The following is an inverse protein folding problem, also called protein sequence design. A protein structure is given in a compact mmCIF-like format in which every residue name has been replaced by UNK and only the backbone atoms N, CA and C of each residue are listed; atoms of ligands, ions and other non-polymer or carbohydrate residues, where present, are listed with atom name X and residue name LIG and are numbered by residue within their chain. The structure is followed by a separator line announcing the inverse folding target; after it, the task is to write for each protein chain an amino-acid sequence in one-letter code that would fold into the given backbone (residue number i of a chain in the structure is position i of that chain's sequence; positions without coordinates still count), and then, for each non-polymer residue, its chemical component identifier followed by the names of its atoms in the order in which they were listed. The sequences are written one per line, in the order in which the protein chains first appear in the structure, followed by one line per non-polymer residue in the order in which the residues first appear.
data_IF_457076594521
#
_entry.id   IF_457076594521
#
_cell.length_a   1.000
_cell.length_b   1.000
_cell.length_c   1.000
_cell.angle_alpha   90.00
_cell.angle_beta   90.00
_cell.angle_gamma   90.00
#
_symmetry.space_group_name_H-M   'P 1'
#
loop_
_entity.id
_entity.type
_entity.pdbx_description
1 polymer ?
#
# COMPACT_ATOMS: atom_id res chain seq x y z
N UNK A 1 32.07 -24.52 -10.47
CA UNK A 1 31.83 -25.37 -9.30
C UNK A 1 32.36 -26.90 -9.34
N UNK A 2 33.80 -27.14 -8.50
CA UNK A 2 33.98 -28.26 -8.29
C UNK A 2 33.19 -29.22 -7.65
N UNK A 3 32.95 -30.60 -7.93
CA UNK A 3 32.11 -31.92 -7.61
C UNK A 3 31.88 -31.48 -6.30
N UNK A 4 33.18 -32.13 -5.91
CA UNK A 4 32.81 -31.76 -4.32
C UNK A 4 32.10 -30.96 -3.41
N UNK A 5 32.42 -29.82 -3.81
CA UNK A 5 31.34 -28.52 -3.59
C UNK A 5 29.93 -28.89 -3.59
N UNK A 6 29.45 -29.17 -5.23
CA UNK A 6 28.29 -29.72 -5.49
C UNK A 6 27.56 -30.89 -4.45
N UNK A 7 28.39 -31.89 -3.86
CA UNK A 7 27.59 -32.90 -3.63
C UNK A 7 27.65 -32.63 -1.97
N UNK A 8 28.22 -31.39 -0.93
CA UNK A 8 28.69 -30.96 0.25
C UNK A 8 27.48 -29.93 -0.08
N UNK A 9 26.50 -29.01 -1.14
CA UNK A 9 25.81 -28.27 -1.17
C UNK A 9 24.16 -29.00 -1.05
N UNK A 10 24.44 -30.22 -2.05
CA UNK A 10 23.19 -30.79 -2.08
C UNK A 10 23.14 -31.24 -0.67
N UNK A 11 24.06 -32.23 0.12
CA UNK A 11 23.54 -32.80 1.31
C UNK A 11 23.05 -31.91 2.35
N UNK A 12 23.84 -30.22 2.86
CA UNK A 12 23.33 -29.44 3.25
C UNK A 12 22.10 -28.94 2.74
N UNK A 13 21.67 -28.86 1.41
CA UNK A 13 20.36 -28.62 1.93
C UNK A 13 19.52 -29.41 1.87
N UNK A 14 19.54 -30.73 1.78
CA UNK A 14 18.84 -32.01 2.24
C UNK A 14 18.80 -32.44 3.39
N UNK A 15 19.46 -31.33 4.42
CA UNK A 15 19.51 -31.59 5.96
C UNK A 15 18.45 -30.27 6.24
N UNK A 16 18.99 -29.17 5.80
CA UNK A 16 18.41 -28.00 6.10
C UNK A 16 16.91 -27.92 5.68
N UNK A 17 16.38 -28.66 4.76
CA UNK A 17 14.89 -29.16 4.56
C UNK A 17 14.61 -30.42 5.08
N UNK A 18 15.09 -31.39 5.43
CA UNK A 18 14.52 -32.68 6.66
C UNK A 18 14.73 -31.65 8.06
N UNK A 19 14.87 -30.58 8.15
CA UNK A 19 15.36 -30.25 9.82
C UNK A 19 14.28 -29.43 10.27
N UNK A 20 14.03 -28.24 8.85
CA UNK A 20 13.33 -27.07 9.27
C UNK A 20 11.71 -26.55 7.99
N UNK A 21 11.90 -27.89 7.18
CA UNK A 21 10.44 -28.84 5.87
C UNK A 21 10.99 -27.94 4.94
N UNK A 22 9.86 -28.61 4.28
CA UNK A 22 9.83 -28.56 2.68
C UNK A 22 10.09 -26.32 2.48
N UNK A 23 10.89 -26.44 1.35
CA UNK A 23 10.82 -24.89 1.18
C UNK A 23 11.75 -23.84 2.01
N UNK A 24 12.35 -24.74 3.25
CA UNK A 24 13.50 -23.65 4.01
C UNK A 24 14.30 -23.29 3.72
N UNK A 25 15.05 -23.54 2.43
CA UNK A 25 15.97 -23.29 1.52
C UNK A 25 15.64 -23.72 0.30
N UNK A 26 15.99 -22.80 -0.93
CA UNK A 26 16.30 -23.20 -2.36
C UNK A 26 16.62 -21.87 -3.23
N UNK A 27 17.04 -22.42 -4.31
CA UNK A 27 17.93 -21.43 -5.05
C UNK A 27 16.51 -20.41 -5.35
N UNK A 28 16.85 -19.33 -6.02
CA UNK A 28 15.86 -18.19 -6.40
C UNK A 28 15.40 -18.70 -7.37
N UNK A 29 16.53 -19.33 -8.72
CA UNK A 29 16.00 -19.58 -10.07
C UNK A 29 15.06 -20.71 -10.20
N UNK A 30 14.94 -21.84 -8.83
CA UNK A 30 13.67 -22.39 -8.97
C UNK A 30 12.39 -23.08 -9.14
N UNK A 31 12.46 -21.16 -9.41
CA UNK A 31 10.65 -20.85 -9.21
C UNK A 31 10.40 -19.95 -10.51
N UNK A 32 9.50 -20.48 -11.46
CA UNK A 32 8.72 -19.39 -11.87
C UNK A 32 8.99 -17.95 -11.23
N UNK A 33 9.26 -16.77 -11.66
CA UNK A 33 9.45 -15.44 -11.23
C UNK A 33 8.08 -15.27 -11.41
N UNK A 34 6.80 -16.05 -10.24
CA UNK A 34 5.42 -15.50 -10.38
C UNK A 34 5.28 -13.75 -9.81
N UNK A 35 4.45 -13.08 -10.67
CA UNK A 35 4.23 -11.46 -10.17
C UNK A 35 3.90 -11.72 -8.59
N UNK A 36 4.26 -10.73 -7.96
CA UNK A 36 3.92 -10.41 -6.33
C UNK A 36 2.46 -10.04 -6.65
N UNK A 37 1.34 -10.85 -5.92
CA UNK A 37 -0.07 -10.95 -5.79
C UNK A 37 -0.30 -9.38 -5.13
N UNK A 38 -1.09 -8.58 -5.59
CA UNK A 38 -1.40 -6.98 -5.05
C UNK A 38 -2.93 -6.79 -5.29
N UNK A 39 -3.18 -5.62 -3.93
CA UNK A 39 -4.55 -5.54 -4.34
C UNK A 39 -4.92 -3.99 -4.49
N UNK A 40 -5.63 -3.56 -4.96
CA UNK A 40 -5.82 -2.79 -6.01
C UNK A 40 -6.10 -1.42 -4.74
N UNK A 41 -5.65 -0.16 -4.95
CA UNK A 41 -5.77 1.02 -4.08
C UNK A 41 -7.20 1.68 -3.98
N UNK A 42 -7.62 1.69 -5.00
CA UNK A 42 -8.96 2.30 -5.54
C UNK A 42 -8.38 3.33 -6.22
N UNK A 43 -7.41 3.89 -6.54
CA UNK A 43 -6.96 4.82 -7.25
C UNK A 43 -5.85 3.82 -8.20
N UNK A 44 -6.25 4.33 -9.80
CA UNK A 44 -5.82 3.97 -10.72
C UNK A 44 -4.19 4.31 -10.56
N UNK A 45 -4.10 5.61 -10.59
CA UNK A 45 -2.83 6.15 -10.57
C UNK A 45 -1.68 5.65 -9.31
N UNK A 46 -2.30 5.62 -8.52
CA UNK A 46 -1.64 5.04 -7.33
C UNK A 46 -0.69 3.22 -7.65
N UNK A 47 -2.12 3.05 -8.45
CA UNK A 47 -1.84 1.25 -8.47
C UNK A 47 -0.41 1.25 -9.46
N UNK A 48 -0.81 2.19 -10.61
CA UNK A 48 0.50 2.60 -11.49
C UNK A 48 1.98 2.82 -10.97
N UNK A 49 1.41 3.98 -9.82
CA UNK A 49 2.69 4.35 -9.40
C UNK A 49 3.43 3.42 -8.63
N UNK A 50 2.55 2.39 -8.34
CA UNK A 50 3.25 0.86 -7.25
C UNK A 50 3.87 0.15 -8.31
N UNK A 51 3.81 -0.16 -9.12
CA UNK A 51 4.63 -0.96 -10.41
C UNK A 51 3.60 -2.00 -10.64
N UNK A 52 3.27 -2.78 -9.17
CA UNK A 52 2.73 -3.78 -9.24
C UNK A 52 1.18 -4.08 -9.57
N UNK A 53 0.23 -2.75 -9.63
CA UNK A 53 -0.70 -2.93 -9.78
C UNK A 53 -1.62 -2.52 -8.34
N UNK A 54 -1.14 -2.60 -7.27
CA UNK A 54 -1.54 -2.03 -5.73
C UNK A 54 -0.70 -2.80 -4.88
N UNK A 55 -1.45 -2.93 -3.49
CA UNK A 55 -0.11 -2.82 -2.38
C UNK A 55 -0.13 -4.63 -2.54
N UNK A 56 1.01 -4.86 -2.02
CA UNK A 56 1.79 -5.93 -1.91
C UNK A 56 1.24 -7.29 -0.89
N UNK A 57 0.06 -8.53 -1.15
CA UNK A 57 -0.07 -9.52 -0.24
C UNK A 57 1.01 -9.80 0.26
N UNK A 58 1.02 -10.46 1.24
CA UNK A 58 1.75 -11.02 2.15
C UNK A 58 3.30 -9.83 3.13
N UNK A 59 2.78 -8.48 2.98
CA UNK A 59 3.78 -7.58 3.13
C UNK A 59 3.23 -6.35 4.37
N UNK A 60 3.95 -5.63 5.14
CA UNK A 60 3.94 -4.67 5.83
C UNK A 60 3.52 -3.40 5.23
N UNK A 61 2.58 -2.30 4.66
CA UNK A 61 2.25 -1.32 4.87
C UNK A 61 2.14 -0.01 5.30
N UNK A 62 3.26 0.86 5.43
CA UNK A 62 2.70 1.96 6.30
C UNK A 62 1.93 3.26 4.98
N UNK A 63 1.00 4.03 6.05
CA UNK A 63 -0.08 4.81 5.07
C UNK A 63 0.30 6.04 6.20
N UNK A 64 1.53 7.73 6.06
CA UNK A 64 1.08 8.26 6.63
C UNK A 64 0.82 9.55 6.60
N UNK A 65 0.20 10.76 6.91
CA UNK A 65 0.20 12.50 6.24
C UNK A 65 -0.19 12.95 7.66
N UNK A 66 -0.32 14.33 7.27
CA UNK A 66 -0.94 14.83 8.16
C UNK A 66 -2.83 14.69 8.22
N UNK A 67 -3.12 15.23 9.47
CA UNK A 67 -4.57 15.28 9.48
C UNK A 67 -5.61 15.97 8.52
N UNK A 68 -6.81 15.14 8.45
CA UNK A 68 -7.45 15.28 7.33
C UNK A 68 -7.26 15.07 5.53
N UNK A 69 -5.90 14.25 5.62
CA UNK A 69 -5.16 14.07 3.98
C UNK A 69 -6.15 13.17 3.32
N UNK A 70 -6.57 12.02 3.79
CA UNK A 70 -7.19 10.96 3.15
C UNK A 70 -6.57 9.49 3.48
N UNK A 71 -6.03 9.66 4.74
CA UNK A 71 -5.78 8.33 5.38
C UNK A 71 -6.45 6.92 5.52
N UNK A 72 -7.20 7.30 6.24
CA UNK A 72 -8.54 6.56 6.29
C UNK A 72 -9.65 6.37 5.11
N UNK A 73 -9.92 7.33 4.22
CA UNK A 73 -10.53 7.47 3.15
C UNK A 73 -9.46 6.58 2.08
N UNK A 74 -7.86 6.39 1.94
CA UNK A 74 -8.00 5.30 1.02
C UNK A 74 -7.72 4.02 1.37
N UNK A 75 -7.71 3.84 2.81
CA UNK A 75 -7.07 2.47 3.74
C UNK A 75 -9.21 1.91 3.48
N UNK A 76 -9.75 2.36 3.77
CA UNK A 76 -11.28 2.44 3.52
C UNK A 76 -11.45 1.98 1.60
N UNK A 77 -11.06 2.22 1.13
CA UNK A 77 -11.22 2.49 -0.55
C UNK A 77 -10.11 0.58 -0.81
N UNK A 78 -9.06 0.68 0.26
CA UNK A 78 -8.34 -0.74 -0.07
C UNK A 78 -9.33 -1.87 0.21
N UNK A 79 -9.89 -2.11 1.51
CA UNK A 79 -11.16 -2.88 1.79
C UNK A 79 -12.27 -2.89 0.48
N UNK A 80 -12.71 -2.03 0.19
CA UNK A 80 -13.98 -1.89 -0.33
C UNK A 80 -13.25 -2.79 -1.47
N UNK A 81 -11.98 -2.44 -2.64
CA UNK A 81 -11.60 -3.40 -3.35
C UNK A 81 -11.25 -4.72 -3.05
N UNK A 82 -10.56 -4.81 -2.46
CA UNK A 82 -10.38 -6.30 -1.39
C UNK A 82 -11.79 -7.37 -1.70
N UNK A 83 -12.39 -6.61 -0.81
CA UNK A 83 -14.29 -6.94 -0.27
C UNK A 83 -14.68 -7.53 -1.88
N UNK A 84 -14.62 -6.28 -2.50
CA UNK A 84 -15.06 -6.87 -4.33
C UNK A 84 -14.52 -8.34 -4.95
N UNK A 85 -13.27 -8.50 -4.47
CA UNK A 85 -12.26 -9.43 -4.79
C UNK A 85 -12.93 -10.56 -4.18
N UNK A 86 -13.95 -11.01 -3.39
CA UNK A 86 -13.91 -12.00 -2.33
C UNK A 86 -13.09 -11.89 -0.99
N UNK A 87 -12.57 -11.01 -0.51
CA UNK A 87 -11.76 -10.73 0.47
C UNK A 87 -11.91 -10.39 1.88
N UNK A 88 -11.55 -11.37 2.59
CA UNK A 88 -11.86 -10.85 4.02
C UNK A 88 -11.39 -9.85 4.69
N UNK A 89 -11.59 -8.95 5.38
CA UNK A 89 -11.08 -7.37 5.81
C UNK A 89 -11.16 -7.42 7.17
N UNK A 90 -10.68 -6.99 8.02
CA UNK A 90 -10.46 -6.15 9.56
C UNK A 90 -10.13 -5.08 9.27
N UNK A 91 -10.50 -4.84 10.14
CA UNK A 91 -10.05 -2.93 10.54
C UNK A 91 -9.94 -3.00 12.36
N UNK A 92 -8.31 -2.60 12.87
CA UNK A 92 -8.36 -2.47 14.03
C UNK A 92 -8.44 -0.74 14.53
N UNK A 93 -9.19 -0.28 14.78
CA UNK A 93 -9.94 1.05 15.66
C UNK A 93 -9.24 0.93 16.14
N UNK A 94 -8.25 1.68 16.66
CA UNK A 94 -7.69 2.27 17.94
C UNK A 94 -7.65 3.64 18.09
N UNK A 95 -8.15 4.31 17.26
CA UNK A 95 -8.80 5.77 17.36
C UNK A 95 -9.71 6.46 17.75
N UNK A 96 -10.66 5.06 17.63
CA UNK A 96 -12.32 5.03 17.67
C UNK A 96 -13.39 5.81 17.14
N UNK A 97 -12.71 5.89 15.89
CA UNK A 97 -13.07 7.09 15.08
C UNK A 97 -13.40 6.68 13.89
N UNK A 98 -13.89 5.17 13.55
CA UNK A 98 -13.99 4.81 12.32
C UNK A 98 -16.00 4.89 12.04
N UNK A 99 -16.39 5.64 11.29
CA UNK A 99 -17.73 5.89 10.84
C UNK A 99 -17.87 4.28 9.99
N UNK A 100 -19.09 3.48 10.14
CA UNK A 100 -19.75 3.04 9.52
C UNK A 100 -20.64 3.28 8.05
N UNK A 101 -21.47 4.54 7.97
CA UNK A 101 -21.91 5.27 7.04
C UNK A 101 -20.85 5.58 6.07
N UNK A 102 -20.36 6.31 6.60
CA UNK A 102 -19.40 6.45 5.39
C UNK A 102 -18.45 5.66 4.82
N UNK A 103 -17.91 4.62 5.99
CA UNK A 103 -17.19 3.59 5.53
C UNK A 103 -18.06 2.92 4.15
N UNK A 104 -19.76 2.77 4.32
CA UNK A 104 -20.75 2.38 3.53
C UNK A 104 -20.18 2.95 2.20
N UNK A 105 -20.84 4.38 2.45
CA UNK A 105 -20.38 5.35 0.94
C UNK A 105 -19.54 5.34 0.11
N UNK A 106 -18.56 4.08 0.50
CA UNK A 106 -17.37 4.44 0.13
C UNK A 106 -16.58 2.85 -0.58
N UNK A 107 -18.48 2.22 -0.22
CA UNK A 107 -18.17 0.59 -1.05
C UNK A 107 -17.83 -0.41 0.11
N UNK A 108 -17.58 -0.37 1.04
CA UNK A 108 -17.25 -1.17 2.02
C UNK A 108 -18.24 -1.96 2.53
N UNK A 109 -18.44 -3.48 2.38
CA UNK A 109 -18.91 -4.04 3.33
C UNK A 109 -19.37 -4.05 4.18
N UNK A 110 -19.85 -3.46 5.30
CA UNK A 110 -19.45 -3.24 6.61
C UNK A 110 -20.51 -4.35 7.31
N UNK A 111 -21.20 -4.93 6.95
CA UNK A 111 -21.65 -6.26 7.49
C UNK A 111 -20.89 -7.53 7.77
N UNK A 112 -19.39 -7.34 6.73
CA UNK A 112 -18.29 -8.23 6.66
C UNK A 112 -17.28 -7.99 6.92
N UNK A 113 -17.14 -6.32 7.67
CA UNK A 113 -15.93 -6.05 7.65
C UNK A 113 -15.64 -6.30 9.13
N UNK A 114 -15.10 -7.03 9.73
CA UNK A 114 -14.33 -7.49 10.94
C UNK A 114 -13.97 -6.37 11.97
N UNK A 115 -14.16 -5.21 12.85
CA UNK A 115 -14.53 -4.43 13.98
C UNK A 115 -13.65 -4.99 15.04
N UNK A 116 -12.31 -4.20 15.34
CA UNK A 116 -11.94 -4.56 16.69
C UNK A 116 -11.63 -3.04 17.42
N UNK A 117 -11.73 -2.55 18.51
CA UNK A 117 -11.85 -1.33 19.02
C UNK A 117 -10.93 -1.82 20.57
N UNK A 118 -9.71 -1.56 20.16
CA UNK A 118 -8.58 -2.14 21.45
C UNK A 118 -8.44 -1.09 22.51
N UNK A 119 -8.43 -2.07 24.00
CA UNK A 119 -8.60 -0.26 24.96
C UNK A 119 -6.90 -0.12 24.85
N UNK A 120 -5.59 -1.05 24.36
CA UNK A 120 -4.41 -0.41 24.63
C UNK A 120 -3.61 -1.21 23.33
N UNK A 121 -2.90 -0.50 23.16
CA UNK A 121 -1.48 -1.09 22.22
C UNK A 121 -1.05 -2.29 21.72
N UNK A 122 -0.62 -3.26 23.14
CA UNK A 122 -0.39 -4.63 23.35
C UNK A 122 -1.74 -5.12 22.63
N UNK A 123 -2.85 -4.94 23.36
CA UNK A 123 -4.29 -5.74 22.94
C UNK A 123 -4.61 -5.62 21.41
N UNK A 124 -4.46 -4.51 20.94
CA UNK A 124 -4.65 -4.17 19.09
C UNK A 124 -3.48 -5.33 18.22
N UNK A 125 -2.20 -5.31 19.03
CA UNK A 125 -1.60 -5.62 18.08
C UNK A 125 -1.25 -7.48 18.28
N UNK A 126 -2.03 -7.70 19.60
CA UNK A 126 -2.38 -9.00 19.53
C UNK A 126 -3.67 -10.03 18.70
N UNK A 127 -4.44 -9.01 18.71
CA UNK A 127 -5.02 -8.84 17.74
C UNK A 127 -4.95 -9.47 16.36
N UNK A 128 -4.20 -8.31 15.54
CA UNK A 128 -3.50 -8.39 14.98
C UNK A 128 -2.85 -9.33 14.15
N UNK A 129 -1.68 -10.05 15.55
CA UNK A 129 -1.30 -11.15 14.90
C UNK A 129 -1.91 -12.85 14.65
N UNK A 130 -3.33 -12.76 15.87
CA UNK A 130 -4.53 -13.83 16.11
C UNK A 130 -5.18 -13.77 14.67
N UNK A 131 -5.56 -12.31 14.12
CA UNK A 131 -6.31 -12.96 12.75
C UNK A 131 -5.47 -12.94 11.71
N UNK A 132 -4.01 -12.48 11.53
CA UNK A 132 -2.60 -13.23 10.37
C UNK A 132 -2.64 -14.76 10.55
N UNK A 133 -2.71 -15.18 12.05
CA UNK A 133 -2.14 -16.81 12.15
C UNK A 133 -3.77 -17.07 11.90
N UNK A 134 -4.85 -16.74 12.01
CA UNK A 134 -6.26 -17.45 11.43
C UNK A 134 -5.71 -18.45 10.36
N UNK A 135 -4.85 -17.27 9.16
CA UNK A 135 -5.03 -17.16 7.80
C UNK A 135 -6.40 -17.19 7.28
N UNK A 136 -7.53 -16.50 7.90
CA UNK A 136 -8.87 -16.46 7.26
C UNK A 136 -9.18 -15.16 7.00
N UNK A 137 -7.91 -14.28 6.78
CA UNK A 137 -7.78 -12.54 6.62
C UNK A 137 -6.92 -12.26 5.97
N UNK A 138 -7.50 -11.53 4.56
CA UNK A 138 -6.62 -10.80 3.63
C UNK A 138 -5.99 -9.79 3.66
N UNK A 139 -6.73 -8.86 4.58
CA UNK A 139 -6.14 -7.38 4.61
C UNK A 139 -5.97 -7.19 6.23
N UNK A 140 -5.72 -6.50 6.98
CA UNK A 140 -5.73 -5.86 8.35
C UNK A 140 -5.54 -4.39 8.14
N UNK A 141 -6.40 -3.71 8.63
CA UNK A 141 -5.97 -2.05 8.89
C UNK A 141 -5.76 -2.12 10.55
N UNK A 142 -4.44 -1.27 11.04
CA UNK A 142 -4.77 -0.94 12.17
C UNK A 142 -4.54 0.98 12.28
N UNK A 143 -5.68 1.56 12.25
CA UNK A 143 -5.63 2.79 12.67
C UNK A 143 -6.31 3.71 13.93
N UNK A 144 -5.12 3.78 14.55
CA UNK A 144 -3.24 4.47 13.88
C UNK A 144 -2.36 4.09 14.95
N UNK A 145 -0.90 3.87 14.80
CA UNK A 145 0.00 3.56 15.64
C UNK A 145 -0.03 4.69 16.61
N UNK A 146 -0.15 5.50 16.13
CA UNK A 146 -0.12 6.97 16.97
C UNK A 146 -0.89 6.57 18.40
N UNK A 147 -2.30 6.05 18.11
CA UNK A 147 -3.47 5.32 19.13
C UNK A 147 -3.11 4.21 19.65
N UNK A 148 -1.55 3.27 19.54
CA UNK A 148 -1.15 2.26 19.96
C UNK A 148 -0.82 2.21 21.63
N UNK A 149 -1.34 2.95 22.61
CA UNK A 149 -0.99 3.23 23.77
C UNK A 149 -0.36 2.35 24.46
N UNK A 150 0.69 1.94 25.50
CA UNK A 150 0.66 0.68 26.04
C UNK A 150 0.16 0.99 26.85
N UNK A 151 -0.36 -0.51 28.06
CA UNK A 151 -1.30 -0.41 28.58
C UNK A 151 -0.59 0.41 29.81
N UNK A 152 0.72 0.19 30.62
CA UNK A 152 1.74 0.76 31.61
C UNK A 152 1.47 2.66 31.69
N UNK A 153 1.00 3.10 30.08
CA UNK A 153 0.92 4.38 29.90
C UNK A 153 -0.44 4.80 30.11
N UNK A 154 -1.33 3.75 29.91
CA UNK A 154 -2.88 4.28 30.05
C UNK A 154 -3.16 4.05 31.50
N UNK A 155 -2.53 3.00 32.55
CA UNK A 155 -2.71 2.78 33.47
C UNK A 155 -2.14 3.80 34.60
N UNK A 156 -1.17 4.57 34.08
CA UNK A 156 -0.12 5.85 34.76
C UNK A 156 -1.06 6.75 35.12
N UNK A 157 -0.12 7.90 35.32
CA UNK A 157 -0.71 9.45 35.79
C UNK A 157 -0.52 10.59 34.50
N UNK A 158 -1.24 10.98 34.17
CA UNK A 158 -0.91 12.33 33.47
C UNK A 158 0.67 13.35 33.33
N UNK A 159 1.58 12.86 32.89
CA UNK A 159 2.75 13.32 33.43
C UNK A 159 3.88 12.72 34.33
N UNK A 160 3.55 11.33 34.04
CA UNK A 160 4.22 10.13 34.11
C UNK A 160 5.52 10.24 32.53
N UNK A 161 6.36 9.70 33.12
CA UNK A 161 7.56 9.50 32.50
C UNK A 161 7.78 8.16 31.51
N UNK A 162 7.10 8.02 30.50
CA UNK A 162 7.52 6.39 29.96
C UNK A 162 8.46 6.75 28.56
N UNK A 163 9.62 7.00 28.48
CA UNK A 163 10.32 6.76 28.08
C UNK A 163 10.40 5.65 26.85
N UNK A 164 9.78 6.13 25.60
CA UNK A 164 10.29 5.13 24.11
C UNK A 164 9.21 3.70 24.47
N UNK A 165 8.59 3.86 25.38
CA UNK A 165 7.48 2.34 25.78
C UNK A 165 6.84 2.00 23.93
N UNK A 166 6.37 2.50 23.76
CA UNK A 166 6.03 2.39 22.49
C UNK A 166 6.51 1.86 21.08
N UNK A 167 7.41 2.71 21.24
CA UNK A 167 8.73 2.12 20.40
C UNK A 167 9.63 0.64 20.27
N UNK A 168 9.57 0.16 21.73
CA UNK A 168 9.78 -1.04 22.49
C UNK A 168 8.41 -2.26 22.00
N UNK A 169 7.50 -1.43 22.24
CA UNK A 169 6.51 -2.84 21.87
C UNK A 169 6.49 -3.04 20.18
N UNK A 170 5.94 -1.70 19.61
CA UNK A 170 6.11 -1.89 17.89
C UNK A 170 7.04 -2.62 17.37
N UNK A 171 8.88 -2.76 18.37
CA UNK A 171 9.55 -3.44 17.58
C UNK A 171 9.25 -4.65 17.82
N UNK A 172 8.87 -5.09 19.23
CA UNK A 172 8.33 -6.44 19.77
C UNK A 172 7.38 -7.31 18.64
N UNK A 173 6.44 -6.30 18.44
CA UNK A 173 4.89 -6.71 17.67
C UNK A 173 5.48 -7.27 16.44
N UNK A 174 6.61 -6.27 15.66
CA UNK A 174 6.05 -6.32 14.26
C UNK A 174 7.90 -7.17 14.23
N UNK A 175 8.66 -7.62 14.82
CA UNK A 175 9.26 -8.92 15.07
C UNK A 175 8.70 -9.94 14.95
N UNK A 176 7.83 -10.40 15.72
CA UNK A 176 6.39 -11.64 15.68
C UNK A 176 5.53 -11.52 14.70
N UNK A 177 5.17 -10.39 14.34
CA UNK A 177 3.91 -10.91 13.73
C UNK A 177 4.82 -10.63 11.76
N UNK A 178 5.64 -9.99 11.21
CA UNK A 178 6.07 -9.81 10.09
C UNK A 178 6.01 -11.63 9.27
N UNK A 179 6.56 -12.40 10.24
CA UNK A 179 6.93 -14.05 9.49
C UNK A 179 5.35 -14.23 9.48
N UNK A 180 4.52 -14.50 10.13
CA UNK A 180 2.87 -14.84 10.48
C UNK A 180 2.32 -13.87 9.02
N UNK A 181 2.41 -12.88 9.02
CA UNK A 181 1.89 -12.10 7.76
C UNK A 181 2.61 -12.92 6.46
N UNK A 182 3.74 -12.98 5.97
CA UNK A 182 4.05 -13.75 4.79
C UNK A 182 3.55 -14.91 5.03
N UNK A 183 3.25 -15.80 5.65
CA UNK A 183 3.03 -17.01 5.55
C UNK A 183 1.45 -17.04 5.67
N UNK A 184 0.42 -16.26 6.06
CA UNK A 184 -0.69 -16.09 6.01
C UNK A 184 -1.31 -15.20 4.37
N UNK A 185 -0.07 -14.81 3.72
CA UNK A 185 -0.35 -14.00 2.88
C UNK A 185 -1.24 -12.83 2.69
N UNK A 186 -1.47 -12.27 3.99
CA UNK A 186 -2.03 -11.34 4.52
C UNK A 186 -1.54 -10.08 4.23
N UNK A 187 -2.44 -8.71 3.74
CA UNK A 187 -1.56 -7.65 4.09
C UNK A 187 -2.28 -6.75 5.10
N UNK A 188 -1.04 -6.23 5.87
CA UNK A 188 -1.33 -5.23 7.34
C UNK A 188 -0.79 -3.92 6.88
N UNK A 189 -2.11 -2.86 6.96
CA UNK A 189 -1.49 -1.69 6.77
C UNK A 189 -1.96 -0.85 8.00
N UNK A 190 -0.58 -0.53 8.43
CA UNK A 190 -0.65 0.80 9.81
C UNK A 190 -0.65 2.32 8.74
N UNK A 191 -2.36 3.11 9.72
CA UNK A 191 -2.03 4.71 9.63
C UNK A 191 -1.26 5.09 10.91
N UNK A 192 -0.68 5.77 10.17
CA UNK A 192 0.37 6.48 11.37
C UNK A 192 -0.13 8.23 10.97
N UNK A 193 0.83 8.98 11.93
CA UNK A 193 0.24 10.28 11.73
C UNK A 193 1.59 10.85 12.20
N UNK A 194 2.27 12.24 11.58
CA UNK A 194 3.17 13.03 11.44
C UNK A 194 3.42 13.20 12.75
N UNK A 195 4.32 13.62 13.21
CA UNK A 195 4.80 14.61 14.73
C UNK A 195 6.39 15.15 14.20
N UNK A 196 6.58 16.47 14.38
CA UNK A 196 7.76 16.96 14.88
C UNK A 196 8.98 16.55 15.33
N UNK A 197 10.43 16.19 14.93
CA UNK A 197 11.51 16.19 16.03
C UNK A 197 11.99 17.42 16.40
N UNK A 198 12.03 18.01 17.37
CA UNK A 198 12.59 18.72 17.82
C UNK A 198 14.11 19.10 18.10
N UNK A 199 14.71 19.95 17.61
CA UNK A 199 16.46 19.89 17.37
C UNK A 199 16.65 20.06 16.15
N UNK A 200 15.77 19.71 14.96
CA UNK A 200 16.38 19.39 13.46
C UNK A 200 16.48 20.65 13.27
N UNK A 201 18.24 21.25 12.87
CA UNK A 201 18.30 22.32 11.93
C UNK A 201 18.95 21.92 10.13
N UNK A 202 18.51 21.00 9.63
CA UNK A 202 19.35 20.68 8.76
C UNK A 202 18.22 19.27 8.10
N UNK A 203 17.90 19.28 7.18
CA UNK A 203 16.58 18.36 6.60
C UNK A 203 15.36 18.34 7.03
N UNK A 204 14.48 17.32 6.83
CA UNK A 204 12.80 17.67 7.54
C UNK A 204 12.59 17.10 9.19
N UNK A 205 12.08 18.33 9.53
CA UNK A 205 11.36 18.04 11.07
C UNK A 205 10.72 16.66 10.79
N UNK A 206 10.10 16.28 9.90
CA UNK A 206 9.14 15.16 10.14
C UNK A 206 8.93 14.10 10.46
N UNK A 207 8.61 12.83 11.62
CA UNK A 207 8.36 11.91 11.92
C UNK A 207 6.81 11.52 12.38
N UNK A 208 7.84 10.03 12.24
CA UNK A 208 6.11 8.91 11.85
C UNK A 208 5.94 9.03 14.08
N UNK A 209 5.00 8.73 14.41
CA UNK A 209 4.90 7.67 15.73
C UNK A 209 5.34 6.17 15.51
N UNK A 210 5.79 5.42 17.03
CA UNK A 210 5.54 3.86 16.96
C UNK A 210 7.50 4.03 16.91
N UNK A 211 8.45 4.86 16.57
CA UNK A 211 9.84 4.79 16.56
C UNK A 211 10.20 4.35 15.33
N UNK A 212 11.15 3.49 14.82
CA UNK A 212 11.70 3.40 13.62
C UNK A 212 11.35 1.34 12.92
N UNK A 213 11.20 1.03 14.28
CA UNK A 213 10.81 -0.52 13.51
C UNK A 213 9.85 -0.68 12.32
N UNK A 214 9.04 0.03 12.03
CA UNK A 214 7.66 -0.22 11.18
C UNK A 214 8.86 0.67 9.89
N UNK A 215 9.51 1.43 9.80
CA UNK A 215 10.15 1.94 8.69
C UNK A 215 10.57 0.70 8.03
N UNK A 216 11.86 0.20 8.56
CA UNK A 216 12.28 -1.08 8.31
C UNK A 216 11.51 -2.34 7.78
N UNK A 217 10.41 -2.45 8.69
CA UNK A 217 9.12 -3.63 8.19
C UNK A 217 8.44 -3.29 7.07
N UNK A 218 8.15 -2.06 6.95
CA UNK A 218 7.49 -1.42 6.13
C UNK A 218 8.03 -1.90 4.57
N UNK A 219 6.89 -2.62 3.95
CA UNK A 219 7.74 -2.99 2.24
C UNK A 219 7.57 -1.86 1.23
N UNK A 220 5.90 -1.00 1.79
CA UNK A 220 6.13 0.10 0.75
C UNK A 220 5.48 1.20 2.46
N UNK A 221 6.02 2.35 1.50
CA UNK A 221 5.39 3.50 2.72
C UNK A 221 4.70 4.81 1.98
N UNK A 222 3.73 4.97 2.74
CA UNK A 222 2.68 5.91 1.30
C UNK A 222 2.77 7.48 1.94
N UNK A 223 3.71 8.84 1.64
CA UNK A 223 3.21 9.79 2.21
C UNK A 223 1.50 10.88 1.26
N UNK A 224 0.73 10.68 2.02
CA UNK A 224 0.15 11.51 1.44
C UNK A 224 -0.85 12.15 2.00
N UNK A 225 -0.90 13.17 1.02
CA UNK A 225 -1.17 15.00 1.63
C UNK A 225 -2.20 15.76 0.65
N UNK A 226 -3.33 15.80 1.27
CA UNK A 226 -4.29 17.12 0.79
C UNK A 226 -3.30 18.42 0.31
N UNK A 227 -3.50 18.45 -1.46
CA UNK A 227 -2.72 19.40 -1.78
C UNK A 227 -3.56 20.95 -2.24
N UNK A 228 -5.05 20.67 -2.36
CA UNK A 228 -5.55 21.44 -2.50
C UNK A 228 -7.43 20.85 -2.39
N UNK A 229 -8.66 22.23 -2.58
CA UNK A 229 -9.53 22.13 -2.89
C UNK A 229 -10.10 21.52 -4.30
N UNK A 230 -11.12 20.53 -4.12
CA UNK A 230 -12.40 20.72 -5.47
C UNK A 230 -13.75 21.29 -5.15
N UNK A 231 -13.31 22.26 -6.24
CA UNK A 231 -14.93 23.42 -5.67
C UNK A 231 -16.08 23.02 -6.91
N UNK A 232 -17.01 22.84 -6.56
CA UNK A 232 -18.21 23.09 -7.45
C UNK A 232 -19.09 24.43 -7.16
N UNK A 233 -18.71 25.15 -8.16
CA UNK A 233 -19.06 26.66 -7.95
C UNK A 233 -18.48 27.48 -6.53
N UNK A 234 -19.34 27.76 -5.54
CA UNK A 234 -18.34 28.04 -4.38
C UNK A 234 -18.58 27.15 -3.36
N UNK A 235 -18.70 26.12 -3.42
CA UNK A 235 -18.96 24.75 -2.36
C UNK A 235 -17.67 23.84 -2.53
N UNK A 236 -16.73 23.66 -1.13
CA UNK A 236 -16.06 22.69 -1.21
C UNK A 236 -16.88 21.54 -1.36
N UNK A 237 -16.39 20.43 -2.79
CA UNK A 237 -16.90 19.21 -2.68
C UNK A 237 -16.09 17.79 -2.73
N UNK A 238 -14.80 18.42 -2.12
CA UNK A 238 -13.69 17.52 -2.03
C UNK A 238 -12.24 17.84 -1.70
N UNK A 239 -11.00 17.29 -2.29
CA UNK A 239 -9.88 17.06 -1.63
C UNK A 239 -8.94 17.16 -2.86
N UNK A 240 -8.11 17.72 -3.36
CA UNK A 240 -7.34 17.36 -4.24
C UNK A 240 -6.24 16.89 -3.55
N UNK A 241 -5.49 15.40 -3.58
CA UNK A 241 -4.56 14.53 -2.88
C UNK A 241 -3.86 13.95 -4.04
N UNK A 242 -1.95 13.85 -2.86
CA UNK A 242 -1.21 14.19 -3.62
C UNK A 242 -0.93 12.21 -2.35
N UNK A 243 0.19 11.40 -3.41
CA UNK A 243 0.32 10.54 -2.38
C UNK A 243 2.15 10.14 -3.08
N UNK A 244 2.72 10.01 -2.19
CA UNK A 244 4.21 9.81 -2.73
C UNK A 244 4.98 8.27 -2.08
N UNK A 245 5.22 7.76 -3.07
CA UNK A 245 6.01 6.27 -2.39
C UNK A 245 6.83 6.93 -2.32
N UNK A 246 7.22 6.77 -0.55
CA UNK A 246 8.79 7.16 -0.50
C UNK A 246 9.27 5.81 0.08
N UNK A 247 8.87 4.39 0.12
CA UNK A 247 9.44 3.40 0.40
C UNK A 247 8.80 2.50 -0.92
N UNK A 248 9.50 1.54 -1.45
CA UNK A 248 9.03 0.56 -1.98
C UNK A 248 10.19 -0.44 -2.24
N UNK A 249 9.91 -1.58 -2.03
CA UNK A 249 10.62 -2.82 -1.76
C UNK A 249 10.29 -3.94 -2.87
N UNK A 250 9.15 -3.48 -3.32
CA UNK A 250 8.12 -3.96 -4.88
C UNK A 250 8.29 -4.48 -6.04
N UNK A 251 8.91 -2.08 -6.49
CA UNK A 251 9.09 -1.78 -7.71
C UNK A 251 9.84 -0.40 -7.45
N UNK A 252 10.13 0.49 -8.02
CA UNK A 252 11.30 1.49 -7.97
C UNK A 252 10.75 2.25 -7.22
N UNK A 253 10.71 2.83 -6.07
CA UNK A 253 10.51 4.11 -5.11
C UNK A 253 10.28 5.24 -5.70
N UNK A 254 9.70 6.72 -5.46
CA UNK A 254 9.79 7.78 -5.36
C UNK A 254 8.66 8.45 -6.15
N UNK A 255 8.12 7.35 -7.00
CA UNK A 255 6.76 7.77 -7.87
C UNK A 255 6.03 8.37 -7.39
N UNK A 256 4.67 9.14 -7.84
CA UNK A 256 4.18 9.94 -7.10
C UNK A 256 2.65 9.61 -7.69
N UNK A 257 1.13 9.74 -7.02
CA UNK A 257 0.36 9.53 -7.85
C UNK A 257 -0.41 11.02 -7.16
N UNK A 258 -1.60 11.39 -7.69
CA UNK A 258 -2.30 12.38 -7.77
C UNK A 258 -4.09 12.37 -8.01
N UNK A 259 -4.76 12.42 -7.51
CA UNK A 259 -6.27 11.92 -7.15
C UNK A 259 -6.78 13.51 -6.58
N UNK A 260 -8.30 13.04 -6.97
CA UNK A 260 -9.29 13.77 -6.09
C UNK A 260 -10.15 12.70 -5.19
N UNK A 261 -10.44 13.07 -3.55
CA UNK A 261 -10.70 12.51 -3.06
C UNK A 261 -12.31 13.37 -2.89
N UNK A 262 -13.70 13.02 -3.12
CA UNK A 262 -14.79 13.36 -3.10
C UNK A 262 -15.39 13.07 -1.72
N UNK A 263 -15.73 14.18 -1.50
CA UNK A 263 -16.93 13.83 -0.24
C UNK A 263 -17.52 13.04 0.11
N UNK A 264 -18.15 11.86 0.81
CA UNK A 264 -19.26 10.79 0.81
C UNK A 264 -19.24 10.08 -0.28
N UNK A 265 -17.92 10.06 -1.08
CA UNK A 265 -17.96 9.34 -2.63
C UNK A 265 -16.15 8.53 -2.64
N UNK A 266 -15.99 9.09 -2.09
CA UNK A 266 -14.20 8.40 -1.95
C UNK A 266 -13.27 9.41 -2.93
N UNK A 267 -12.62 8.12 -3.17
CA UNK A 267 -11.68 8.44 -4.76
C UNK A 267 -11.97 8.65 -5.80
N UNK A 268 -11.63 9.55 -6.63
CA UNK A 268 -12.59 9.87 -7.94
C UNK A 268 -11.94 9.29 -9.08
N UNK A 269 -11.98 7.49 -9.05
CA UNK A 269 -11.79 7.13 -10.31
C UNK A 269 -11.74 7.74 -11.97
N UNK A 270 -12.82 7.51 -12.17
CA UNK A 270 -13.10 8.57 -13.33
C UNK A 270 -12.76 9.80 -13.87
N UNK A 271 -12.27 10.39 -13.00
CA UNK A 271 -10.79 11.69 -13.17
C UNK A 271 -9.83 11.46 -13.42
N UNK A 272 -9.34 10.11 -12.44
CA UNK A 272 -7.69 9.58 -13.34
C UNK A 272 -7.72 8.79 -14.56
N UNK A 273 -9.00 8.21 -14.50
CA UNK A 273 -9.42 7.51 -15.99
C UNK A 273 -8.89 8.88 -17.30
N UNK A 274 -10.17 9.52 -17.07
CA UNK A 274 -9.61 10.51 -18.12
C UNK A 274 -7.84 11.41 -17.87
N UNK A 275 -7.80 11.70 -17.04
CA UNK A 275 -6.33 12.20 -16.73
C UNK A 275 -5.49 11.30 -17.36
N UNK A 276 -5.00 10.15 -16.95
CA UNK A 276 -4.15 9.20 -17.58
C UNK A 276 -4.47 8.49 -19.06
N UNK A 277 -5.64 8.89 -19.55
CA UNK A 277 -6.12 8.78 -21.15
C UNK A 277 -5.82 9.42 -22.09
N UNK A 278 -5.48 10.35 -21.39
CA UNK A 278 -5.04 12.16 -22.18
C UNK A 278 -3.40 12.30 -22.41
N UNK A 279 -2.56 11.54 -21.16
CA UNK A 279 -1.20 11.10 -21.04
C UNK A 279 -1.15 10.15 -21.87
N UNK A 280 -1.96 9.14 -22.03
CA UNK A 280 -1.43 8.10 -23.15
C UNK A 280 -2.05 7.86 -24.32
N UNK A 281 -2.29 9.17 -24.56
CA UNK A 281 -2.84 9.37 -25.83
C UNK A 281 -4.22 8.62 -26.67
N UNK A 282 -4.69 7.94 -25.27
CA UNK A 282 -6.05 7.27 -25.56
C UNK A 282 -7.53 7.74 -25.91
N UNK A 283 -7.66 9.31 -24.72
CA UNK A 283 -8.52 10.24 -25.44
C UNK A 283 -7.89 11.07 -25.57
N UNK A 284 -8.33 11.90 -26.11
CA UNK A 284 -8.10 13.15 -27.70
C UNK A 284 -8.42 14.51 -26.47
N UNK A 285 -7.93 15.44 -26.30
CA UNK A 285 -8.23 16.78 -25.94
C UNK A 285 -8.04 17.89 -26.99
N UNK A 286 -9.18 18.64 -27.65
CA UNK A 286 -8.89 19.54 -28.49
C UNK A 286 -9.28 20.84 -27.13
N UNK A 287 -8.49 21.46 -26.95
CA UNK A 287 -9.24 23.10 -26.01
C UNK A 287 -9.51 22.31 -24.69
N UNK A 288 -10.84 22.63 -24.49
CA UNK A 288 -11.60 22.53 -23.42
C UNK A 288 -12.65 20.78 -24.09
N UNK A 289 -12.73 20.59 -25.09
CA UNK A 289 -13.26 19.46 -25.52
C UNK A 289 -12.80 18.10 -25.07
N UNK A 290 -13.11 16.91 -25.11
CA UNK A 290 -12.59 15.61 -24.93
C UNK A 290 -13.50 14.96 -25.50
N UNK A 291 -12.12 13.66 -26.41
CA UNK A 291 -13.42 12.70 -27.29
C UNK A 291 -12.50 11.72 -27.19
N UNK A 292 -12.97 10.44 -27.35
CA UNK A 292 -12.85 9.08 -27.38
C UNK A 292 -13.30 8.20 -28.45
N UNK A 293 -12.16 7.73 -29.61
CA UNK A 293 -12.31 7.08 -30.56
C UNK A 293 -13.44 8.15 -31.50
N UNK A 294 -13.20 9.26 -31.57
CA UNK A 294 -13.59 9.81 -32.48
C UNK A 294 -14.96 10.83 -31.75
N UNK A 295 -15.77 10.15 -30.87
CA UNK A 295 -16.86 10.29 -30.38
C UNK A 295 -16.82 11.46 -29.34
N UNK A 296 -17.38 12.18 -28.85
CA UNK A 296 -17.35 13.86 -27.72
C UNK A 296 -18.11 13.30 -26.71
N UNK A 297 -17.11 13.47 -25.66
CA UNK A 297 -17.24 12.51 -24.19
C UNK A 297 -17.67 13.52 -23.45
N UNK A 298 -17.35 14.88 -23.67
CA UNK A 298 -17.76 16.07 -22.14
C UNK A 298 -16.76 17.40 -22.89
N UNK A 299 -17.26 18.52 -22.67
CA UNK A 299 -16.17 19.88 -22.63
C UNK A 299 -15.95 20.16 -20.79
N UNK A 300 -14.96 20.03 -20.69
CA UNK A 300 -14.50 19.91 -19.04
C UNK A 300 -13.86 18.69 -18.71
N UNK A 301 -13.33 18.88 -18.11
CA UNK A 301 -13.05 16.99 -17.64
C UNK A 301 -13.75 16.55 -16.59
N UNK A 302 -14.82 17.09 -16.00
CA UNK A 302 -15.75 17.11 -14.85
C UNK A 302 -16.87 16.50 -15.79
N UNK A 303 -17.26 16.77 -16.99
CA UNK A 303 -18.26 16.40 -17.65
C UNK A 303 -17.91 15.36 -18.59
N UNK A 304 -16.43 15.18 -19.27
CA UNK A 304 -16.20 13.48 -19.73
C UNK A 304 -16.12 12.10 -18.08
N UNK A 305 -15.65 13.12 -17.29
CA UNK A 305 -15.36 12.15 -15.93
C UNK A 305 -17.11 11.29 -15.71
N UNK A 306 -18.25 12.45 -15.67
CA UNK A 306 -19.36 12.48 -15.52
C UNK A 306 -20.13 11.41 -17.04
N UNK A 307 -19.25 11.43 -17.69
CA UNK A 307 -19.92 10.66 -19.05
C UNK A 307 -19.28 8.68 -18.82
N UNK A 308 -18.15 9.07 -18.65
CA UNK A 308 -17.33 7.74 -18.20
C UNK A 308 -18.32 6.95 -16.68
N UNK A 309 -18.62 8.15 -15.79
CA UNK A 309 -19.72 7.15 -14.76
C UNK A 309 -21.50 6.61 -15.30
N UNK A 310 -21.98 7.43 -16.11
CA UNK A 310 -22.75 7.09 -17.46
C UNK A 310 -22.83 5.53 -18.11
N UNK A 311 -21.48 5.65 -18.71
CA UNK A 311 -20.97 4.21 -19.31
C UNK A 311 -19.90 3.96 -19.18
N UNK A 312 -20.18 2.98 -17.95
CA UNK A 312 -19.08 2.23 -17.04
C UNK A 312 -18.29 1.54 -18.31
N UNK A 313 -18.77 0.83 -18.98
CA UNK A 313 -18.60 0.00 -19.94
C UNK A 313 -17.17 0.68 -20.91
N UNK A 314 -17.18 1.77 -21.36
CA UNK A 314 -16.55 2.75 -21.86
C UNK A 314 -15.16 3.14 -21.12
N UNK A 315 -15.59 3.82 -19.44
CA UNK A 315 -14.45 4.06 -18.68
C UNK A 315 -13.73 2.35 -18.55
N UNK A 316 -14.05 1.19 -18.52
CA UNK A 316 -13.44 0.10 -18.54
C UNK A 316 -12.72 -0.56 -18.97
N UNK A 317 -13.21 -0.03 -20.33
CA UNK A 317 -12.19 -0.41 -21.92
C UNK A 317 -10.67 0.37 -21.70
N UNK A 318 -10.77 1.68 -21.49
CA UNK A 318 -10.38 2.81 -21.92
C UNK A 318 -9.28 2.64 -20.67
N UNK A 319 -9.74 1.93 -18.92
CA UNK A 319 -8.57 1.35 -17.78
C UNK A 319 -8.09 0.30 -18.29
N UNK A 320 -8.82 -0.42 -19.04
CA UNK A 320 -8.25 -1.92 -19.07
C UNK A 320 -6.67 -1.51 -20.29
N UNK A 321 -6.94 -0.62 -21.29
CA UNK A 321 -5.77 0.23 -21.87
C UNK A 321 -4.56 0.37 -21.20
N UNK A 322 -5.25 1.27 -20.58
CA UNK A 322 -4.51 2.06 -19.50
C UNK A 322 -3.28 1.09 -18.79
N UNK A 323 -4.10 0.14 -17.93
CA UNK A 323 -3.54 -0.80 -17.00
C UNK A 323 -2.38 -1.65 -18.17
N UNK A 324 -3.29 -2.63 -19.32
CA UNK A 324 -2.65 -3.42 -20.16
C UNK A 324 -0.73 -2.17 -20.80
N UNK A 325 -0.51 -0.89 -20.64
CA UNK A 325 0.55 -0.20 -21.60
C UNK A 325 1.03 0.47 -20.42
N UNK A 326 0.94 0.55 -18.86
CA UNK A 326 1.56 1.44 -17.78
C UNK A 326 2.13 0.16 -17.31
N UNK A 327 1.11 -0.92 -16.31
CA UNK A 327 1.89 -1.75 -15.62
C UNK A 327 2.68 -3.43 -16.70
N UNK A 328 2.27 -3.49 -17.51
CA UNK A 328 2.84 -4.60 -18.55
C UNK A 328 4.09 -4.19 -18.87
N UNK A 329 4.42 -2.53 -19.17
CA UNK A 329 5.65 -1.99 -19.46
C UNK A 329 6.34 -2.27 -18.41
N UNK A 330 6.45 -1.82 -17.23
CA UNK A 330 7.08 -1.81 -16.10
C UNK A 330 7.33 -3.15 -15.97
N UNK A 331 6.32 -4.55 -15.55
CA UNK A 331 6.98 -5.53 -15.88
C UNK A 331 7.84 -6.02 -16.63
N UNK A 332 8.06 -5.56 -17.86
CA UNK A 332 9.21 -5.63 -18.91
C UNK A 332 10.29 -4.67 -18.64
N UNK A 333 10.29 -4.09 -18.19
CA UNK A 333 11.45 -3.08 -17.89
C UNK A 333 11.88 -3.61 -16.63
N UNK A 334 11.37 -3.92 -15.70
CA UNK A 334 12.12 -4.41 -14.41
C UNK A 334 12.58 -6.05 -14.63
N UNK A 335 11.96 -6.85 -15.35
CA UNK A 335 12.72 -7.60 -15.58
C UNK A 335 13.97 -8.21 -16.43
N UNK A 336 14.04 -6.75 -17.61
CA UNK A 336 15.39 -6.60 -18.34
C UNK A 336 16.19 -6.20 -17.10
N UNK A 337 15.87 -5.27 -16.18
CA UNK A 337 17.03 -4.56 -15.43
C UNK A 337 17.41 -5.53 -14.11
N UNK A 338 16.67 -7.27 -13.76
CA UNK A 338 16.58 -7.92 -12.89
C UNK A 338 18.08 -8.60 -13.87
N UNK A 339 17.82 -9.02 -15.08
CA UNK A 339 18.54 -9.29 -15.74
C UNK A 339 20.23 -8.51 -15.79
N UNK A 340 20.24 -7.56 -16.14
CA UNK A 340 21.52 -6.64 -16.14
C UNK A 340 22.38 -6.65 -14.68
N UNK A 341 20.91 -6.77 -13.85
CA UNK A 341 21.93 -6.87 -12.46
C UNK A 341 22.64 -8.13 -12.16
N UNK A 342 22.01 -8.78 -12.99
CA UNK A 342 22.40 -10.40 -12.47
C UNK A 342 23.71 -10.64 -13.43
N UNK A 343 23.89 -10.01 -14.83
CA UNK A 343 25.27 -10.00 -15.51
C UNK A 343 25.95 -9.47 -14.91
N UNK A 344 26.10 -7.96 -14.33
CA UNK A 344 26.96 -7.10 -13.88
C UNK A 344 27.76 -7.90 -12.46
N UNK A 345 26.81 -8.91 -11.59
CA UNK A 345 27.36 -9.21 -10.36
C UNK A 345 28.19 -10.93 -11.15
N UNK A 346 27.74 -11.27 -11.78
CA UNK A 346 28.46 -11.95 -12.62
C UNK A 346 29.69 -11.79 -13.15
N UNK A 347 30.09 -10.80 -13.64
CA UNK A 347 31.15 -10.06 -14.57
C UNK A 347 32.17 -9.79 -13.52
N UNK A 348 31.68 -8.85 -12.26
CA UNK A 348 32.46 -8.79 -10.94
C UNK A 348 33.29 -9.65 -10.27
N UNK A 349 32.68 -11.32 -9.99
CA UNK A 349 33.60 -12.24 -9.59
C UNK A 349 34.36 -13.11 -10.27
N UNK A 350 34.01 -12.53 -11.99
CA UNK A 350 35.23 -12.90 -13.44
C UNK A 350 36.68 -12.14 -12.72
N UNK A 351 36.88 -10.84 -12.29
CA UNK A 351 37.70 -10.05 -12.45
C UNK A 351 38.74 -9.64 -11.22
N UNK A 352 37.67 -10.33 -9.98
CA UNK A 352 38.63 -10.70 -8.66
C UNK A 352 40.07 -11.46 -8.43
N UNK A 353 40.48 -12.31 -9.74
CA UNK A 353 41.25 -13.35 -9.97
C UNK A 353 42.73 -13.57 -10.41
N UNK A 354 43.33 -12.91 -9.87
CA UNK A 354 44.76 -12.58 -9.85
C UNK A 354 45.83 -12.44 -9.04
#
# INVERSE_FOLDING_TARGET
MDDNKKRALAAALGQIERQFGKGAVMRMGDHERQGIPAISTGSLGLDIALGIGGLPKGRIVEIYGPESSGKTTLTLSVIAEAQKNGATCAFVDAEHALDPEYAGKLGVNVDDLLVSQPDTGEQALEITDMLVRSNAVDVIIVDSVAALVPKAEIEGEMGDMHVGLQARLMSQALRKITGNIKNANCLVIFINQIRMKIGVMFGSPETTTGGNALKFYASVRLDIRRTGAVKEGDEVVGSETRVKIVKNKVSPPFRQAEFQILYGKGIYRNGEIIDLGVSQGLVEKSGAWYAYQGNKIGQGKANAAKYLAENPAIGAEIEKQIREKLLKAGAAAEAGKAAAEADADDMADADAGY
#
